data_IF_942359795526
#
_entry.id   IF_942359795526
#
_cell.length_a   1.000
_cell.length_b   1.000
_cell.length_c   1.000
_cell.angle_alpha   90.00
_cell.angle_beta   90.00
_cell.angle_gamma   90.00
#
_symmetry.space_group_name_H-M   'P 1'
#
loop_
_entity.id
_entity.type
_entity.pdbx_description
1 polymer ?
#
# COMPACT_ATOMS: atom_id res chain seq x y z
N UNK A 1 20.33 17.13 -28.50
CA UNK A 1 20.30 17.37 -27.85
C UNK A 1 20.33 16.39 -26.33
N UNK A 2 21.42 16.66 -25.70
CA UNK A 2 21.84 15.85 -24.34
C UNK A 2 20.43 15.76 -23.36
N UNK A 3 20.50 14.79 -23.23
CA UNK A 3 19.36 14.62 -21.85
C UNK A 3 20.32 15.18 -20.75
N UNK A 4 19.46 16.64 -20.02
CA UNK A 4 20.05 17.37 -19.27
C UNK A 4 19.51 16.36 -17.83
N UNK A 5 20.47 15.90 -16.78
CA UNK A 5 20.09 15.08 -15.78
C UNK A 5 20.17 13.69 -15.89
N UNK A 6 20.78 13.09 -14.46
CA UNK A 6 21.13 11.39 -14.10
C UNK A 6 19.47 10.99 -14.24
N UNK A 7 19.28 9.71 -14.64
CA UNK A 7 17.62 8.87 -14.51
C UNK A 7 17.54 8.95 -13.09
N UNK A 8 18.72 9.14 -12.00
CA UNK A 8 17.97 9.29 -10.61
C UNK A 8 17.37 10.65 -10.47
N UNK A 9 18.05 11.51 -11.12
CA UNK A 9 17.36 12.94 -10.69
C UNK A 9 16.06 12.90 -11.54
N UNK A 10 16.05 12.76 -12.22
CA UNK A 10 14.56 12.57 -13.91
C UNK A 10 13.21 11.52 -13.24
N UNK A 11 13.97 10.73 -12.29
CA UNK A 11 12.68 10.04 -11.48
C UNK A 11 12.25 10.63 -10.12
N UNK A 12 13.08 11.21 -9.33
CA UNK A 12 13.00 12.14 -8.37
C UNK A 12 11.49 13.19 -8.71
N UNK A 13 12.59 14.17 -9.94
CA UNK A 13 11.86 15.19 -10.34
C UNK A 13 10.47 15.01 -10.87
N UNK A 14 9.78 13.89 -11.48
CA UNK A 14 8.44 13.10 -11.54
C UNK A 14 7.88 12.70 -10.28
N UNK A 15 8.57 12.03 -9.02
CA UNK A 15 8.27 11.68 -7.80
C UNK A 15 7.36 12.94 -7.55
N UNK A 16 8.02 13.56 -7.10
CA UNK A 16 7.67 14.90 -6.65
C UNK A 16 6.68 15.96 -7.11
N UNK A 17 6.54 15.69 -8.70
CA UNK A 17 5.43 16.38 -9.34
C UNK A 17 4.26 15.36 -9.22
N UNK A 18 4.61 14.66 -9.25
CA UNK A 18 3.43 13.00 -9.05
C UNK A 18 3.22 13.68 -7.12
N UNK A 19 4.06 13.48 -6.44
CA UNK A 19 3.17 13.74 -5.55
C UNK A 19 2.49 15.30 -4.72
N UNK A 20 2.87 16.63 -5.34
CA UNK A 20 2.61 17.73 -5.46
C UNK A 20 1.08 17.16 -6.26
N UNK A 21 0.39 16.88 -7.12
CA UNK A 21 -0.48 16.35 -7.67
C UNK A 21 -1.70 15.65 -6.56
N UNK A 22 -1.15 14.60 -5.97
CA UNK A 22 -1.51 14.20 -4.83
C UNK A 22 -2.21 14.96 -3.87
N UNK A 23 -1.11 15.61 -3.29
CA UNK A 23 -1.54 16.59 -1.98
C UNK A 23 -2.36 17.79 -2.04
N UNK A 24 -2.36 18.06 -3.68
CA UNK A 24 -3.46 19.28 -4.22
C UNK A 24 -4.73 18.84 -4.60
N UNK A 25 -4.81 17.17 -4.01
CA UNK A 25 -6.36 17.19 -4.27
C UNK A 25 -7.28 16.68 -3.14
N UNK A 26 -7.60 17.72 -2.29
CA UNK A 26 -8.26 17.39 -1.67
C UNK A 26 -9.14 16.27 -1.36
N UNK A 27 -9.86 15.71 -1.86
CA UNK A 27 -10.41 14.45 -1.89
C UNK A 27 -9.19 13.29 -1.51
N UNK A 28 -8.41 13.36 -2.44
CA UNK A 28 -7.40 12.38 -1.80
C UNK A 28 -6.57 12.48 -0.64
N UNK A 29 -6.23 13.64 -0.25
CA UNK A 29 -5.80 13.68 1.13
C UNK A 29 -6.56 13.89 1.94
N UNK A 30 -7.80 14.03 1.93
CA UNK A 30 -8.84 13.89 3.51
C UNK A 30 -9.04 11.94 3.22
N UNK A 31 -9.50 11.64 1.95
CA UNK A 31 -9.64 10.25 2.35
C UNK A 31 -7.99 9.23 2.40
N UNK A 32 -6.58 10.06 2.43
CA UNK A 32 -5.81 9.02 3.07
C UNK A 32 -5.54 9.56 3.83
N UNK A 33 -5.68 10.77 4.96
CA UNK A 33 -5.36 10.69 6.44
C UNK A 33 -7.04 11.11 6.87
N UNK A 34 -7.94 11.17 7.11
CA UNK A 34 -9.13 11.08 7.93
C UNK A 34 -9.72 8.97 8.04
N UNK A 35 -9.87 8.70 6.80
CA UNK A 35 -10.29 7.64 7.03
C UNK A 35 -9.15 6.42 7.99
N UNK A 36 -8.10 6.14 7.55
CA UNK A 36 -7.08 5.87 8.83
C UNK A 36 -7.72 6.53 9.70
N UNK A 37 -7.73 7.36 10.29
CA UNK A 37 -7.60 7.99 11.54
C UNK A 37 -9.35 7.55 12.29
N UNK A 38 -10.33 7.47 11.51
CA UNK A 38 -11.73 7.19 11.71
C UNK A 38 -11.48 5.76 11.85
N UNK A 39 -11.08 5.01 10.78
CA UNK A 39 -10.97 3.74 11.60
C UNK A 39 -10.52 3.18 12.50
N UNK A 40 -9.42 3.67 12.73
CA UNK A 40 -8.46 3.48 13.86
C UNK A 40 -9.28 4.15 15.34
N UNK A 41 -9.39 5.07 15.05
CA UNK A 41 -10.88 5.38 16.22
C UNK A 41 -11.58 4.40 16.19
N UNK A 42 -12.20 3.88 14.99
CA UNK A 42 -13.61 3.10 15.00
C UNK A 42 -13.13 1.73 15.50
N UNK A 43 -12.01 0.66 15.37
CA UNK A 43 -11.52 -0.03 15.97
C UNK A 43 -11.33 0.13 17.21
N UNK A 44 -10.69 0.90 17.83
CA UNK A 44 -10.21 1.15 19.29
C UNK A 44 -11.42 1.28 20.06
N UNK A 45 -12.45 1.99 19.85
CA UNK A 45 -13.64 2.46 20.54
C UNK A 45 -14.83 1.61 20.63
N UNK A 46 -14.34 0.51 19.61
CA UNK A 46 -15.66 -0.33 19.24
C UNK A 46 -15.40 -1.77 20.37
N UNK A 47 -16.07 -2.65 20.20
CA UNK A 47 -15.72 -4.29 21.07
C UNK A 47 -14.74 -5.17 19.55
N UNK A 48 -14.66 -4.17 18.26
CA UNK A 48 -14.31 -5.40 17.11
C UNK A 48 -13.26 -6.37 17.74
N UNK A 49 -12.03 -6.11 18.91
CA UNK A 49 -11.11 -6.80 19.04
C UNK A 49 -11.39 -6.89 20.64
N UNK A 50 -12.59 -7.22 21.06
CA UNK A 50 -13.02 -7.40 22.86
C UNK A 50 -12.11 -8.42 23.71
N UNK A 51 -11.48 -9.24 22.94
CA UNK A 51 -10.32 -9.97 22.96
C UNK A 51 -9.05 -10.08 23.48
N UNK A 52 -9.23 -8.65 23.09
CA UNK A 52 -7.54 -8.51 23.12
C UNK A 52 -7.73 -7.02 24.28
N UNK A 53 -6.68 -7.28 25.36
CA UNK A 53 -6.24 -6.28 25.98
C UNK A 53 -5.86 -5.19 25.63
N UNK A 54 -6.28 -3.82 26.77
CA UNK A 54 -5.87 -2.52 25.81
C UNK A 54 -5.08 -2.13 24.85
N UNK A 55 -3.84 -2.29 25.61
CA UNK A 55 -2.52 -1.52 24.58
C UNK A 55 -2.31 -3.09 22.92
N UNK A 56 -2.83 -4.44 23.38
CA UNK A 56 -3.00 -5.53 22.10
C UNK A 56 -4.10 -4.33 21.21
N UNK A 57 -5.51 -4.24 21.63
CA UNK A 57 -6.05 -3.59 20.89
C UNK A 57 -5.96 -2.25 19.93
N UNK A 58 -4.83 -1.85 20.49
CA UNK A 58 -4.89 -0.32 19.89
C UNK A 58 -3.58 -0.80 18.81
N UNK A 59 -2.63 -1.74 19.02
CA UNK A 59 -1.51 -2.20 18.23
C UNK A 59 -2.37 -3.19 16.97
N UNK A 60 -3.18 -3.75 17.59
CA UNK A 60 -4.02 -4.62 16.34
C UNK A 60 -4.64 -3.76 15.42
N UNK A 61 -5.29 -2.34 16.09
CA UNK A 61 -6.22 -1.49 15.26
C UNK A 61 -4.68 -0.52 13.90
N UNK A 62 -4.03 -0.62 15.04
CA UNK A 62 -3.00 0.01 13.80
C UNK A 62 -2.21 -0.89 12.67
N UNK A 63 -1.74 -2.02 13.39
CA UNK A 63 -1.45 -2.95 11.96
C UNK A 63 -2.97 -3.08 10.82
N UNK A 64 -3.84 -3.32 11.58
CA UNK A 64 -4.94 -3.42 10.25
C UNK A 64 -5.22 -1.92 9.22
N UNK A 65 -5.07 -0.94 10.38
CA UNK A 65 -5.03 0.51 9.39
C UNK A 65 -3.93 0.77 8.74
N UNK A 66 -2.64 0.24 8.77
CA UNK A 66 -1.25 0.34 8.31
C UNK A 66 -1.40 -0.42 7.00
N UNK A 67 -1.84 -1.65 6.95
CA UNK A 67 -2.00 -2.63 5.93
C UNK A 67 -3.04 -1.84 5.33
N UNK A 68 -4.28 -1.65 5.53
CA UNK A 68 -5.45 -0.99 4.72
C UNK A 68 -4.59 0.21 4.03
N UNK A 69 -4.03 1.15 4.81
CA UNK A 69 -3.54 2.21 4.21
C UNK A 69 -2.71 1.91 2.99
N UNK A 70 -1.58 0.74 3.03
CA UNK A 70 -0.75 0.30 1.97
C UNK A 70 -1.49 0.04 0.65
N UNK A 71 -2.27 -1.34 1.28
CA UNK A 71 -3.28 -1.48 -0.15
C UNK A 71 -4.33 -0.72 -1.23
N UNK A 72 -4.76 0.49 -0.42
CA UNK A 72 -5.78 1.32 -1.15
C UNK A 72 -4.47 2.14 -2.02
N UNK A 73 -3.79 2.55 -1.07
CA UNK A 73 -2.94 3.62 -2.13
C UNK A 73 -2.08 3.12 -3.05
N UNK A 74 -1.06 1.95 -2.74
CA UNK A 74 -0.26 1.29 -3.55
C UNK A 74 -0.85 0.57 -4.57
N UNK A 75 -1.89 -0.16 -4.20
CA UNK A 75 -2.52 -0.95 -5.15
C UNK A 75 -4.44 -0.71 -6.15
N UNK A 76 -4.75 -0.25 -4.78
CA UNK A 76 -6.12 0.82 -5.70
C UNK A 76 -5.93 1.61 -6.52
N UNK A 77 -5.46 2.72 -5.76
CA UNK A 77 -5.54 4.32 -6.07
C UNK A 77 -4.33 4.12 -6.83
N UNK A 78 -3.20 4.10 -7.22
CA UNK A 78 -2.46 4.21 -7.73
C UNK A 78 -2.69 3.50 -9.49
N UNK A 79 -3.41 2.25 -9.30
CA UNK A 79 -3.79 1.27 -10.75
C UNK A 79 -5.25 1.75 -11.36
N UNK A 80 -6.20 2.79 -10.45
CA UNK A 80 -6.73 3.63 -11.05
C UNK A 80 -6.48 4.71 -11.61
N UNK A 81 -5.50 5.48 -10.89
CA UNK A 81 -5.00 6.94 -11.90
C UNK A 81 -4.18 6.29 -12.52
N UNK A 82 -3.40 5.39 -12.71
CA UNK A 82 -2.35 5.51 -13.55
C UNK A 82 -3.43 4.74 -14.82
N UNK A 83 -4.14 3.87 -14.78
CA UNK A 83 -5.10 3.82 -15.65
C UNK A 83 -5.94 4.66 -16.25
N UNK A 84 -6.58 5.75 -16.05
CA UNK A 84 -7.12 6.93 -16.31
C UNK A 84 -6.33 7.59 -16.84
N UNK A 85 -4.89 7.88 -16.44
CA UNK A 85 -4.06 8.77 -17.09
C UNK A 85 -3.69 8.38 -18.34
N UNK A 86 -3.91 7.07 -18.49
CA UNK A 86 -3.60 6.20 -20.05
C UNK A 86 -4.21 6.64 -21.20
N UNK A 87 -5.79 6.26 -20.42
CA UNK A 87 -6.66 6.51 -21.13
C UNK A 87 -7.14 8.32 -21.19
N UNK A 88 -6.29 9.50 -20.59
CA UNK A 88 -6.37 11.05 -21.27
C UNK A 88 -5.61 10.96 -21.91
N UNK A 89 -4.69 10.00 -22.33
CA UNK A 89 -3.50 10.31 -23.33
C UNK A 89 -2.26 11.05 -22.33
N UNK A 90 -2.29 11.35 -21.13
CA UNK A 90 -1.39 11.94 -20.39
C UNK A 90 -0.24 11.43 -20.32
N UNK A 91 -0.47 10.08 -20.26
CA UNK A 91 0.92 9.12 -20.12
C UNK A 91 1.97 9.28 -21.93
N UNK A 92 0.81 9.12 -22.68
CA UNK A 92 1.18 9.96 -23.91
C UNK A 92 1.86 10.70 -24.24
N UNK A 93 1.60 12.17 -23.90
CA UNK A 93 2.41 13.14 -23.57
C UNK A 93 3.56 13.38 -22.63
N UNK A 94 3.76 12.37 -21.66
CA UNK A 94 4.89 12.06 -20.87
C UNK A 94 5.81 10.82 -21.38
N UNK A 95 5.47 10.40 -22.27
CA UNK A 95 6.54 9.59 -23.72
C UNK A 95 6.99 10.58 -24.18
N UNK A 96 6.58 11.86 -24.66
CA UNK A 96 7.59 12.84 -25.33
C UNK A 96 8.56 13.01 -24.64
N UNK A 97 8.93 13.48 -23.41
CA UNK A 97 9.30 13.81 -22.47
C UNK A 97 10.74 12.85 -22.77
N UNK A 98 11.88 13.11 -21.94
CA UNK A 98 13.52 11.97 -21.67
C UNK A 98 13.07 11.05 -20.92
N UNK A 99 12.36 11.15 -20.41
CA UNK A 99 11.56 10.19 -19.17
C UNK A 99 11.37 8.53 -19.40
N UNK A 100 11.91 7.86 -19.35
CA UNK A 100 12.09 6.40 -19.34
C UNK A 100 10.84 5.84 -18.89
N UNK A 101 10.55 4.40 -19.34
CA UNK A 101 9.82 3.11 -18.75
C UNK A 101 9.78 3.64 -17.36
N UNK A 102 10.85 2.81 -17.08
CA UNK A 102 11.49 2.93 -15.52
C UNK A 102 11.68 3.86 -14.56
N UNK A 103 12.01 5.01 -14.92
CA UNK A 103 12.07 6.29 -14.14
C UNK A 103 10.35 6.73 -13.83
N UNK A 104 9.42 6.39 -15.26
CA UNK A 104 8.26 6.77 -14.39
C UNK A 104 7.60 6.10 -13.80
N UNK A 105 7.65 4.35 -13.77
CA UNK A 105 7.19 3.56 -12.65
C UNK A 105 7.99 3.97 -11.31
N UNK A 106 9.37 4.08 -11.37
CA UNK A 106 10.09 4.44 -10.00
C UNK A 106 9.44 5.95 -9.65
N UNK A 107 9.23 6.84 -10.20
CA UNK A 107 8.19 8.23 -9.80
C UNK A 107 7.11 7.90 -8.96
N UNK A 108 6.33 7.18 -10.08
CA UNK A 108 4.75 6.90 -9.16
C UNK A 108 5.32 5.84 -7.88
N UNK A 109 5.87 4.76 -8.27
CA UNK A 109 6.17 4.21 -6.73
C UNK A 109 6.58 4.69 -5.74
N UNK A 110 7.73 5.76 -5.72
CA UNK A 110 8.34 6.83 -4.82
C UNK A 110 6.96 7.68 -4.44
N UNK A 111 6.41 8.46 -5.05
CA UNK A 111 4.97 9.29 -4.72
C UNK A 111 4.37 8.54 -4.34
N UNK A 112 3.72 7.18 -4.19
CA UNK A 112 2.78 6.43 -3.44
C UNK A 112 3.86 5.91 -2.23
N UNK A 113 4.81 5.90 -2.05
CA UNK A 113 5.66 5.91 -0.79
C UNK A 113 5.41 6.64 -0.27
N UNK A 114 6.02 8.13 -0.76
CA UNK A 114 5.82 9.30 0.90
C UNK A 114 4.29 9.61 0.88
N UNK A 115 3.14 9.23 0.10
CA UNK A 115 1.82 9.45 0.85
C UNK A 115 1.23 8.35 1.63
N UNK A 116 1.71 7.09 1.24
CA UNK A 116 1.64 5.97 2.55
C UNK A 116 2.46 6.15 3.60
N UNK A 117 3.43 6.75 3.47
CA UNK A 117 4.63 7.12 4.67
C UNK A 117 3.93 8.30 5.29
N UNK A 118 3.31 9.37 4.79
CA UNK A 118 2.07 10.22 5.36
C UNK A 118 1.02 9.40 6.16
N UNK A 119 0.89 8.73 5.62
CA UNK A 119 -0.60 8.07 6.00
C UNK A 119 -0.10 7.11 7.23
N UNK A 120 0.68 6.62 7.56
CA UNK A 120 1.03 5.80 8.29
C UNK A 120 2.02 6.60 9.91
N UNK A 121 2.71 7.81 9.38
CA UNK A 121 2.70 8.19 10.29
C UNK A 121 1.94 9.30 10.97
N UNK A 122 0.86 9.39 10.52
CA UNK A 122 -0.77 9.73 11.00
C UNK A 122 -1.15 8.96 11.51
N UNK A 123 -1.00 7.46 11.50
CA UNK A 123 -2.06 6.74 12.09
C UNK A 123 -0.88 6.09 13.36
N UNK A 124 0.29 6.30 13.29
CA UNK A 124 1.23 6.00 14.87
C UNK A 124 0.98 7.14 15.27
N UNK A 125 0.76 8.61 14.96
CA UNK A 125 0.97 9.71 15.52
C UNK A 125 -0.85 9.36 16.21
N UNK A 126 -1.73 9.18 15.76
CA UNK A 126 -3.38 8.58 16.49
C UNK A 126 -3.13 8.15 17.35
N UNK A 127 -2.81 6.78 17.32
CA UNK A 127 -2.60 5.12 18.02
C UNK A 127 -1.52 5.75 19.48
N UNK A 128 -0.74 6.85 19.48
CA UNK A 128 0.23 6.91 20.61
C UNK A 128 -0.72 7.98 21.43
N UNK A 129 -1.87 8.48 20.37
CA UNK A 129 -2.78 10.18 21.35
C UNK A 129 -3.61 8.88 21.75
N UNK A 130 -4.10 7.61 21.61
CA UNK A 130 -5.18 6.15 22.13
C UNK A 130 -4.23 5.70 23.33
N UNK A 131 -3.14 6.04 23.57
CA UNK A 131 -2.64 4.55 24.33
C UNK A 131 -1.51 3.90 23.97
N UNK A 132 -1.16 3.88 22.89
CA UNK A 132 -0.37 2.78 22.35
C UNK A 132 1.12 3.06 22.51
N UNK A 133 1.85 2.17 23.05
CA UNK A 133 3.30 2.36 23.59
C UNK A 133 4.23 1.64 22.55
N UNK A 134 5.10 2.54 21.93
CA UNK A 134 5.94 1.78 21.01
C UNK A 134 7.26 0.78 21.70
N UNK A 135 7.13 -0.50 21.25
CA UNK A 135 7.77 -1.77 21.31
C UNK A 135 9.15 -1.36 20.78
N UNK A 136 9.91 -1.94 20.73
CA UNK A 136 11.67 -1.75 20.41
C UNK A 136 11.37 -2.64 19.06
N UNK A 137 10.04 -3.27 18.64
CA UNK A 137 10.11 -4.13 17.38
C UNK A 137 9.06 -2.92 16.26
N UNK A 138 8.77 -1.70 16.70
CA UNK A 138 8.27 -0.39 16.05
C UNK A 138 8.99 -0.08 14.90
N UNK A 139 10.72 -0.14 15.40
CA UNK A 139 11.88 0.31 14.59
C UNK A 139 11.72 -0.24 12.76
N UNK A 140 10.87 -1.77 12.64
CA UNK A 140 10.96 -1.96 11.46
C UNK A 140 9.65 -2.09 10.51
N UNK A 141 8.24 -1.24 11.59
CA UNK A 141 7.42 -0.91 10.88
C UNK A 141 7.46 -0.12 9.51
N UNK A 142 8.49 0.93 9.61
CA UNK A 142 9.04 1.59 8.27
C UNK A 142 9.33 0.50 7.32
N UNK A 143 10.57 -0.36 7.52
CA UNK A 143 10.44 -0.64 6.47
C UNK A 143 9.95 -2.26 5.53
N UNK A 144 9.12 -2.65 6.86
CA UNK A 144 7.54 -3.31 6.49
C UNK A 144 6.71 -2.47 5.32
N UNK A 145 6.07 -1.45 5.87
CA UNK A 145 5.37 -0.46 5.33
C UNK A 145 5.85 -0.17 3.63
N UNK A 146 7.74 -0.16 3.72
CA UNK A 146 8.23 0.45 1.92
C UNK A 146 8.22 -0.53 1.59
N UNK A 147 8.33 -2.07 1.85
CA UNK A 147 7.79 -3.32 1.05
C UNK A 147 6.89 -3.95 0.99
N UNK A 148 5.94 -3.51 1.66
CA UNK A 148 4.42 -3.44 1.50
C UNK A 148 3.93 -3.15 0.32
N UNK A 149 4.03 -1.45 0.67
CA UNK A 149 3.67 -0.47 -0.71
C UNK A 149 4.42 -0.73 -2.10
N UNK A 150 5.73 -1.19 -2.09
CA UNK A 150 6.27 -1.97 -3.01
C UNK A 150 5.69 -3.01 -4.21
N UNK A 151 5.37 -3.70 -3.16
CA UNK A 151 5.06 -4.39 -3.38
C UNK A 151 3.25 -4.44 -4.17
N UNK A 152 2.27 -3.90 -3.72
CA UNK A 152 1.31 -3.52 -3.99
C UNK A 152 1.13 -2.27 -4.98
N UNK A 153 2.47 -1.54 -5.03
CA UNK A 153 2.49 -0.73 -6.24
C UNK A 153 2.81 -1.32 -7.36
N UNK A 154 3.81 -2.36 -7.20
CA UNK A 154 4.03 -3.34 -8.70
C UNK A 154 3.05 -3.41 -9.02
N UNK A 155 2.06 -4.87 -8.31
CA UNK A 155 0.38 -4.94 -8.80
C UNK A 155 -0.24 -4.07 -9.34
N UNK A 156 -0.37 -3.00 -8.64
CA UNK A 156 -1.55 -1.86 -9.13
C UNK A 156 -0.47 -0.93 -10.31
N UNK A 157 -0.07 -1.35 -10.74
CA UNK A 157 1.06 -0.35 -12.09
C UNK A 157 1.04 -2.18 -13.30
N UNK A 158 0.99 -3.09 -12.69
CA UNK A 158 0.66 -4.78 -13.94
C UNK A 158 -0.88 -4.28 -14.36
N UNK A 159 -1.79 -4.24 -13.25
CA UNK A 159 -3.39 -4.03 -13.60
C UNK A 159 -3.47 -2.91 -14.41
N UNK A 160 -2.64 -1.76 -14.42
CA UNK A 160 -3.44 -0.22 -15.03
C UNK A 160 -2.45 -0.81 -16.58
N UNK A 161 -1.68 -1.42 -16.72
CA UNK A 161 -1.06 -1.60 -17.83
C UNK A 161 -1.63 -3.19 -18.60
N UNK A 162 -2.78 -4.14 -17.76
CA UNK A 162 -3.37 -5.26 -19.04
C UNK A 162 -4.39 -4.53 -19.13
N UNK A 163 -5.60 -4.19 -18.36
CA UNK A 163 -7.10 -3.60 -18.35
C UNK A 163 -7.19 -1.86 -18.92
N UNK A 164 -8.57 -2.10 -19.73
CA UNK A 164 -9.27 -0.57 -19.48
C UNK A 164 -9.49 0.02 -18.40
N UNK A 165 -9.54 1.76 -18.18
CA UNK A 165 -10.02 1.83 -16.97
C UNK A 165 -11.00 2.18 -16.14
N UNK A 166 -11.51 1.46 -17.09
CA UNK A 166 -13.34 1.38 -16.25
C UNK A 166 -13.05 -0.20 -15.92
N UNK A 167 -12.20 -1.37 -16.81
CA UNK A 167 -11.90 -2.30 -15.96
C UNK A 167 -11.13 -2.56 -14.79
N UNK A 168 -10.12 -1.56 -14.59
CA UNK A 168 -9.28 -1.73 -13.29
C UNK A 168 -9.81 -1.38 -12.16
N UNK A 169 -10.77 -0.09 -12.72
CA UNK A 169 -11.85 0.22 -11.50
C UNK A 169 -12.67 -0.66 -10.99
N UNK A 170 -13.35 -1.31 -11.28
CA UNK A 170 -13.57 -2.81 -11.10
C UNK A 170 -13.08 -3.98 -10.61
N UNK A 171 -11.89 -3.88 -11.25
CA UNK A 171 -10.99 -5.05 -10.60
C UNK A 171 -10.41 -4.74 -9.49
N UNK A 172 -9.87 -3.35 -9.08
CA UNK A 172 -9.40 -2.91 -8.29
C UNK A 172 -9.84 -3.04 -6.83
N UNK A 173 -10.87 -2.39 -7.00
CA UNK A 173 -11.98 -2.42 -6.22
C UNK A 173 -12.52 -3.57 -5.58
N UNK A 174 -12.36 -4.90 -6.39
CA UNK A 174 -12.62 -5.82 -6.22
C UNK A 174 -11.78 -7.11 -5.27
N UNK A 175 -10.68 -6.48 -5.77
CA UNK A 175 -9.65 -7.17 -5.62
C UNK A 175 -9.44 -6.34 -3.95
N UNK A 176 -8.77 -5.36 -3.82
CA UNK A 176 -9.10 -4.85 -2.65
C UNK A 176 -10.28 -5.47 -1.76
N UNK A 177 -11.36 -5.45 -1.54
CA UNK A 177 -12.59 -5.89 -1.12
C UNK A 177 -11.83 -7.38 -0.53
N UNK A 178 -12.11 -8.01 -1.55
CA UNK A 178 -11.70 -9.24 -1.20
C UNK A 178 -9.91 -10.20 -0.65
N UNK A 179 -9.18 -8.85 -0.82
CA UNK A 179 -7.81 -8.78 0.24
C UNK A 179 -8.15 -8.13 1.80
N UNK A 180 -9.21 -7.56 1.79
CA UNK A 180 -10.04 -6.94 2.97
C UNK A 180 -10.29 -8.18 4.18
N UNK A 181 -11.43 -8.42 3.26
CA UNK A 181 -11.98 -10.16 3.85
C UNK A 181 -11.45 -11.30 4.06
N UNK A 182 -10.85 -11.56 3.32
CA UNK A 182 -10.27 -12.87 2.96
C UNK A 182 -8.48 -13.17 3.23
N UNK A 183 -7.94 -11.50 3.13
CA UNK A 183 -6.67 -11.96 3.05
C UNK A 183 -6.28 -11.35 4.77
N UNK A 184 -6.74 -12.06 5.32
CA UNK A 184 -6.62 -11.73 6.72
C UNK A 184 -6.39 -10.40 7.70
N UNK A 185 -6.87 -9.14 6.85
CA UNK A 185 -6.51 -7.70 7.14
C UNK A 185 -7.42 -6.89 8.51
N UNK A 186 -8.95 -7.42 8.10
CA UNK A 186 -10.20 -7.31 8.85
C UNK A 186 -10.57 -8.37 9.33
N UNK A 187 -10.60 -9.29 9.11
CA UNK A 187 -10.67 -10.89 9.76
C UNK A 187 -9.44 -11.39 10.04
N UNK A 188 -9.34 -11.45 11.41
CA UNK A 188 -8.04 -12.25 11.64
C UNK A 188 -8.13 -14.11 10.55
N UNK A 189 -6.81 -14.40 9.71
CA UNK A 189 -7.13 -15.52 9.23
C UNK A 189 -7.26 -16.83 10.04
N UNK A 190 -7.19 -16.71 11.28
CA UNK A 190 -7.65 -18.18 12.58
C UNK A 190 -9.35 -18.10 12.41
N UNK A 191 -9.76 -17.08 12.11
CA UNK A 191 -11.11 -17.08 11.94
C UNK A 191 -11.86 -17.27 10.75
N UNK A 192 -10.97 -17.21 9.69
CA UNK A 192 -11.68 -17.72 8.34
C UNK A 192 -12.06 -18.77 8.34
N UNK A 193 -12.75 -19.21 7.89
CA UNK A 193 -13.98 -20.89 7.38
C UNK A 193 -12.86 -21.71 6.23
N UNK A 194 -12.50 -22.75 6.83
CA UNK A 194 -11.75 -23.90 6.24
C UNK A 194 -10.57 -23.44 5.35
N UNK A 195 -10.45 -23.46 4.24
CA UNK A 195 -9.62 -23.55 3.09
C UNK A 195 -8.65 -22.36 3.26
N UNK A 196 -9.86 -21.09 3.34
CA UNK A 196 -9.47 -19.31 3.43
C UNK A 196 -8.47 -19.30 4.58
N UNK A 197 -8.87 -19.79 5.58
CA UNK A 197 -7.30 -19.95 7.01
C UNK A 197 -5.80 -20.59 6.38
N UNK A 198 -5.96 -21.39 5.71
CA UNK A 198 -4.94 -21.97 5.14
C UNK A 198 -4.40 -20.92 3.98
N UNK A 199 -4.88 -20.28 3.35
CA UNK A 199 -4.53 -18.94 1.93
C UNK A 199 -3.79 -17.86 2.44
N UNK A 200 -5.14 -17.13 3.25
CA UNK A 200 -5.05 -15.71 3.76
C UNK A 200 -3.50 -15.49 4.26
N UNK A 201 -2.44 -16.43 4.96
CA UNK A 201 -1.38 -16.05 5.17
C UNK A 201 -0.56 -15.99 3.95
N UNK A 202 -0.65 -16.60 2.83
CA UNK A 202 0.04 -16.65 1.47
C UNK A 202 -0.09 -16.04 0.64
N UNK A 203 -0.85 -15.01 0.69
CA UNK A 203 -1.42 -13.42 0.20
C UNK A 203 -0.95 -12.51 0.62
N UNK A 204 -0.67 -11.50 -0.40
CA UNK A 204 0.26 -10.21 -0.11
C UNK A 204 0.04 -9.28 1.29
N UNK A 205 -1.26 -9.31 1.65
CA UNK A 205 -2.02 -8.65 2.54
C UNK A 205 -2.23 -9.52 3.61
N UNK A 206 -1.85 -10.87 3.56
CA UNK A 206 -2.02 -11.64 4.73
C UNK A 206 -0.43 -11.18 5.32
N UNK A 207 0.42 -11.71 4.35
CA UNK A 207 1.70 -11.40 5.22
C UNK A 207 2.13 -10.56 5.84
N UNK A 208 1.34 -8.95 5.07
CA UNK A 208 1.47 -7.80 5.36
C UNK A 208 0.63 -7.89 6.52
N UNK A 209 -0.37 -8.01 6.93
CA UNK A 209 -0.69 -7.79 8.46
C UNK A 209 -0.34 -8.72 9.42
N UNK A 210 0.18 -10.21 9.12
CA UNK A 210 0.89 -11.00 9.97
C UNK A 210 2.28 -10.05 11.01
N UNK A 211 3.31 -9.76 9.18
CA UNK A 211 4.36 -9.10 9.79
C UNK A 211 4.02 -7.67 10.43
N UNK A 212 2.99 -6.93 10.47
CA UNK A 212 2.98 -5.80 10.91
C UNK A 212 2.48 -5.89 12.44
N UNK A 213 1.24 -7.15 12.85
CA UNK A 213 0.68 -7.39 13.84
C UNK A 213 2.37 -8.01 14.91
N UNK A 214 2.96 -8.74 14.52
CA UNK A 214 4.31 -9.43 14.86
C UNK A 214 4.67 -8.54 15.79
N UNK A 215 5.37 -7.33 14.72
CA UNK A 215 6.15 -6.27 15.32
C UNK A 215 5.32 -5.12 16.24
N UNK A 216 4.02 -4.66 16.10
CA UNK A 216 3.53 -4.03 16.48
C UNK A 216 2.60 -4.85 18.18
N UNK A 217 2.36 -5.91 18.39
CA UNK A 217 1.53 -6.84 19.40
C UNK A 217 2.79 -7.15 19.74
N UNK A 218 3.33 -8.18 19.12
CA UNK A 218 4.18 -9.11 19.77
C UNK A 218 5.79 -8.35 20.27
N UNK A 219 5.64 -7.38 20.04
CA UNK A 219 7.01 -6.54 19.81
C UNK A 219 8.40 -7.33 19.54
N UNK A 220 8.18 -8.22 18.50
CA UNK A 220 9.06 -8.95 18.21
C UNK A 220 9.91 -8.08 16.47
N UNK A 221 11.05 -9.44 15.70
CA UNK A 221 11.12 -8.92 14.30
C UNK A 221 9.88 -9.70 13.38
N UNK A 222 9.63 -9.38 12.35
CA UNK A 222 8.44 -9.95 11.46
C UNK A 222 9.27 -11.55 11.20
N UNK A 223 7.98 -12.27 11.11
CA UNK A 223 8.51 -13.25 10.49
C UNK A 223 9.63 -13.32 9.45
N UNK A 224 10.43 -14.38 8.70
CA UNK A 224 11.36 -13.95 7.95
C UNK A 224 9.70 -14.91 6.53
N UNK A 225 9.07 -15.65 7.23
CA UNK A 225 7.79 -16.28 6.51
C UNK A 225 7.31 -15.23 5.53
N UNK A 226 7.02 -13.72 6.34
CA UNK A 226 6.09 -13.15 5.76
C UNK A 226 6.56 -12.01 4.97
N UNK A 227 8.09 -11.94 5.52
CA UNK A 227 9.16 -11.24 4.33
C UNK A 227 9.31 -11.94 3.19
N UNK A 228 9.43 -13.13 2.98
CA UNK A 228 9.88 -13.72 2.23
C UNK A 228 8.53 -13.91 1.08
N UNK A 229 7.28 -13.88 1.43
CA UNK A 229 5.87 -14.52 0.96
C UNK A 229 5.56 -12.22 0.15
N UNK A 230 5.95 -11.78 0.86
CA UNK A 230 6.07 -10.27 0.14
C UNK A 230 7.14 -9.59 -0.78
N UNK A 231 8.33 -10.44 -0.58
CA UNK A 231 9.66 -10.50 -1.98
C UNK A 231 8.92 -11.10 -2.96
N UNK A 232 8.18 -12.17 -2.94
CA UNK A 232 8.17 -12.95 -3.81
C UNK A 232 6.83 -12.30 -4.97
N UNK A 233 5.55 -12.09 -3.80
CA UNK A 233 4.55 -11.07 -4.86
C UNK A 233 5.14 -9.62 -5.28
N UNK A 234 6.30 -9.24 -4.68
CA UNK A 234 6.45 -7.82 -5.37
C UNK A 234 7.65 -8.18 -6.67
N UNK A 235 8.33 -8.94 -6.73
CA UNK A 235 8.92 -9.68 -7.27
C UNK A 235 8.18 -9.90 -8.82
N UNK A 236 7.11 -10.88 -8.73
CA UNK A 236 6.40 -11.01 -9.61
C UNK A 236 5.42 -9.81 -10.14
N UNK A 237 4.81 -9.02 -9.27
CA UNK A 237 4.14 -7.94 -9.96
C UNK A 237 5.08 -7.00 -10.34
N UNK A 238 6.56 -7.03 -10.10
CA UNK A 238 7.17 -5.67 -10.82
C UNK A 238 8.05 -6.58 -12.28
N UNK A 239 8.05 -7.65 -12.14
CA UNK A 239 8.26 -8.79 -13.51
C UNK A 239 6.93 -8.27 -14.52
N UNK A 240 5.97 -8.80 -14.05
CA UNK A 240 4.50 -8.19 -14.57
C UNK A 240 4.32 -7.02 -15.09
N UNK A 241 4.79 -5.99 -14.25
CA UNK A 241 4.67 -4.74 -14.60
C UNK A 241 5.74 -4.23 -16.01
N UNK A 242 6.90 -4.89 -15.75
CA UNK A 242 7.94 -4.18 -16.77
C UNK A 242 7.58 -5.04 -18.10
N UNK A 243 6.42 -5.88 -18.09
CA UNK A 243 6.50 -6.71 -18.93
C UNK A 243 4.68 -6.30 -19.90
N UNK A 244 3.96 -5.49 -19.40
CA UNK A 244 2.51 -4.91 -19.52
C UNK A 244 2.18 -3.88 -19.85
N UNK A 245 3.34 -3.11 -18.80
CA UNK A 245 3.26 -1.40 -18.97
C UNK A 245 3.71 -0.71 -20.12
N UNK A 246 2.53 -0.06 -21.15
CA UNK A 246 2.43 0.51 -22.38
C UNK A 246 2.05 2.09 -22.43
N UNK A 247 2.92 3.15 -23.13
CA UNK A 247 2.38 4.14 -23.25
C UNK A 247 0.90 4.94 -23.76
N UNK A 248 0.45 3.72 -24.40
CA UNK A 248 -0.84 3.82 -25.09
C UNK A 248 -1.66 2.76 -24.81
#
# INVERSE_FOLDING_TARGET
>A
MTATGSPARRTWAHARWELRLLLRNGEQVLLTLVIPVGIMLGLTLTDVFAQSDGDDRTARALATVLAVSVISAAFTSLAIATAFERRSGALRFLGTTPLTRTELLGGKALATLAITALSAVVACATALAVGWQPTVGAAWVAPVVILGTATFAAWGMSLAGLLRAEAVLAVANGVFLFLLMFGGVVIPAASLPGPLATLAPWLPSGALVEALTTILVDGTLPSWGSIAILVAWGAAGTALAARTFRWS
#
